data_IF_517454373644
#
_entry.id   IF_517454373644
#
_cell.length_a   1.000
_cell.length_b   1.000
_cell.length_c   1.000
_cell.angle_alpha   90.00
_cell.angle_beta   90.00
_cell.angle_gamma   90.00
#
_symmetry.space_group_name_H-M   'P 1'
#
loop_
_entity.id
_entity.type
_entity.pdbx_description
1 polymer ?
#
# COMPACT_ATOMS: atom_id res chain seq x y z
N UNK A 1 2.29 -27.39 -29.61
CA UNK A 1 1.10 -26.64 -28.65
C UNK A 1 1.90 -26.74 -27.53
N UNK A 2 2.20 -25.52 -27.05
CA UNK A 2 3.66 -25.74 -25.62
C UNK A 2 2.03 -25.44 -24.74
N UNK A 3 2.22 -26.73 -23.90
CA UNK A 3 1.04 -26.88 -22.86
C UNK A 3 1.54 -26.46 -21.08
N UNK A 4 1.38 -24.84 -21.29
CA UNK A 4 1.33 -23.81 -20.23
C UNK A 4 0.39 -24.08 -19.04
N UNK A 5 1.00 -25.15 -18.51
CA UNK A 5 0.27 -25.19 -16.94
C UNK A 5 1.27 -24.77 -16.17
N UNK A 6 1.19 -24.11 -15.17
CA UNK A 6 1.81 -23.65 -14.19
C UNK A 6 2.39 -24.95 -13.28
N UNK A 7 3.92 -25.21 -13.30
CA UNK A 7 4.71 -25.96 -12.89
C UNK A 7 4.13 -26.51 -11.29
N UNK A 8 3.33 -26.81 -10.70
CA UNK A 8 3.06 -27.28 -9.60
C UNK A 8 4.06 -28.00 -9.28
N UNK A 9 4.77 -28.23 -7.95
CA UNK A 9 5.57 -29.11 -7.73
C UNK A 9 5.33 -29.94 -6.95
N UNK A 10 4.54 -30.95 -7.99
CA UNK A 10 3.43 -32.23 -7.25
C UNK A 10 4.70 -33.07 -6.67
N UNK A 11 5.41 -33.12 -6.54
CA UNK A 11 6.42 -34.53 -6.89
C UNK A 11 7.83 -34.69 -5.92
N UNK A 12 8.30 -33.48 -5.38
CA UNK A 12 9.26 -33.42 -4.82
C UNK A 12 9.20 -32.72 -3.59
N UNK A 13 8.86 -32.45 -2.56
CA UNK A 13 8.54 -31.51 -1.29
C UNK A 13 7.77 -32.32 -0.20
N UNK A 14 8.45 -32.99 0.66
CA UNK A 14 7.72 -33.61 2.12
C UNK A 14 6.68 -32.72 2.62
N UNK A 15 6.12 -33.39 3.02
CA UNK A 15 4.39 -32.34 3.46
C UNK A 15 4.65 -31.61 4.29
N UNK A 16 5.64 -31.37 4.67
CA UNK A 16 6.18 -30.22 5.44
C UNK A 16 6.39 -28.95 4.65
N UNK A 17 7.38 -29.13 3.69
CA UNK A 17 7.87 -28.38 3.09
C UNK A 17 6.00 -27.65 1.75
N UNK A 18 5.66 -28.51 1.45
CA UNK A 18 4.10 -28.29 0.67
C UNK A 18 3.19 -27.52 1.71
N UNK A 19 3.14 -27.32 2.85
CA UNK A 19 2.05 -27.19 3.75
C UNK A 19 2.90 -25.73 4.41
N UNK A 20 4.18 -25.45 4.14
CA UNK A 20 4.57 -24.21 4.55
C UNK A 20 4.71 -23.62 3.13
N UNK A 21 5.04 -23.90 2.02
CA UNK A 21 4.95 -23.27 0.65
C UNK A 21 3.08 -22.79 0.43
N UNK A 22 2.31 -23.44 0.72
CA UNK A 22 1.10 -23.41 0.39
C UNK A 22 0.29 -22.02 1.51
N UNK A 23 0.96 -22.22 2.91
CA UNK A 23 0.78 -20.79 3.96
C UNK A 23 1.39 -19.91 3.24
N UNK A 24 3.05 -19.91 2.98
CA UNK A 24 3.79 -18.61 2.29
C UNK A 24 2.99 -18.29 0.89
N UNK A 25 2.30 -18.84 0.32
CA UNK A 25 1.81 -18.38 -0.94
C UNK A 25 0.50 -17.88 -0.86
N UNK A 26 -0.02 -18.12 0.26
CA UNK A 26 -1.61 -17.56 0.52
C UNK A 26 -1.24 -16.46 1.35
N UNK A 27 -0.46 -16.47 2.58
CA UNK A 27 0.28 -15.31 3.53
C UNK A 27 0.44 -14.11 1.95
N UNK A 28 1.42 -14.49 1.21
CA UNK A 28 1.50 -13.22 -0.09
C UNK A 28 0.88 -12.54 -0.76
N UNK A 29 -0.02 -13.54 -1.16
CA UNK A 29 -1.15 -13.09 -2.12
C UNK A 29 -2.38 -12.54 -1.51
N UNK A 30 -2.49 -12.63 -0.15
CA UNK A 30 -3.58 -11.59 0.76
C UNK A 30 -2.67 -10.74 0.88
N UNK A 31 -1.37 -10.79 1.61
CA UNK A 31 -0.23 -9.39 2.02
C UNK A 31 -0.32 -8.41 0.82
N UNK A 32 -0.63 -9.44 -0.44
CA UNK A 32 -0.20 -8.14 -1.77
C UNK A 32 -1.34 -7.66 -2.72
N UNK A 33 -2.27 -8.19 -1.76
CA UNK A 33 -4.15 -7.72 -2.88
C UNK A 33 -3.89 -6.63 -1.13
N UNK A 34 -3.48 -6.41 -0.01
CA UNK A 34 -3.86 -5.54 0.86
C UNK A 34 -2.56 -4.28 0.85
N UNK A 35 -1.89 -4.49 0.65
CA UNK A 35 -0.53 -3.83 0.01
C UNK A 35 -1.08 -2.87 -1.28
N UNK A 36 -2.03 -3.67 -2.33
CA UNK A 36 -2.15 -3.25 -3.37
C UNK A 36 -3.40 -1.80 -2.93
N UNK A 37 -4.07 -2.50 -2.06
CA UNK A 37 -5.02 -1.30 -1.68
C UNK A 37 -4.50 -0.56 -0.95
N UNK A 38 -4.23 -0.42 -0.07
CA UNK A 38 -2.97 0.87 0.24
C UNK A 38 -1.96 1.76 -0.66
N UNK A 39 -1.80 1.22 -1.47
CA UNK A 39 -1.22 1.95 -2.38
C UNK A 39 -1.92 3.24 -3.27
N UNK A 40 -3.41 2.33 -3.98
CA UNK A 40 -4.46 2.63 -4.33
C UNK A 40 -4.90 4.06 -3.38
N UNK A 41 -5.44 3.56 -2.74
CA UNK A 41 -5.52 4.48 -1.65
C UNK A 41 -4.81 5.81 -1.16
N UNK A 42 -3.45 5.71 -1.49
CA UNK A 42 -2.39 6.45 -1.60
C UNK A 42 -2.35 7.45 -2.57
N UNK A 43 -2.67 6.37 -3.95
CA UNK A 43 -2.23 7.65 -4.81
C UNK A 43 -3.30 7.97 -5.30
N UNK A 44 -4.25 7.58 -4.88
CA UNK A 44 -5.85 8.29 -4.89
C UNK A 44 -5.70 9.72 -4.16
N UNK A 45 -4.90 9.73 -3.39
CA UNK A 45 -4.70 11.23 -2.03
C UNK A 45 -4.22 12.02 -2.71
N UNK A 46 -2.69 11.56 -3.54
CA UNK A 46 -1.64 12.23 -4.47
C UNK A 46 -2.80 12.98 -5.78
N UNK A 47 -3.87 12.14 -6.28
CA UNK A 47 -3.88 12.64 -7.87
C UNK A 47 -5.11 13.94 -6.98
N UNK A 48 -5.67 13.66 -6.12
CA UNK A 48 -6.42 14.69 -5.77
C UNK A 48 -5.85 15.97 -5.08
N UNK A 49 -4.79 16.23 -4.63
CA UNK A 49 -3.96 17.00 -3.90
C UNK A 49 -3.14 17.42 -5.53
N UNK A 50 -2.77 16.98 -6.50
CA UNK A 50 -2.71 17.51 -7.65
C UNK A 50 -3.79 18.21 -8.56
N UNK A 51 -4.66 17.72 -8.34
CA UNK A 51 -5.71 18.18 -9.16
C UNK A 51 -6.34 19.48 -7.89
N UNK A 52 -6.27 19.93 -7.08
CA UNK A 52 -6.13 21.27 -5.91
C UNK A 52 -5.25 22.29 -6.80
N UNK A 53 -3.81 21.58 -6.87
CA UNK A 53 -2.66 22.44 -7.33
C UNK A 53 -3.08 23.28 -8.66
N UNK A 54 -3.76 22.01 -9.61
CA UNK A 54 -4.57 21.93 -11.09
C UNK A 54 -5.27 23.62 -10.73
N UNK A 55 -5.79 23.57 -10.34
CA UNK A 55 -7.27 24.67 -10.19
C UNK A 55 -6.83 25.98 -9.30
N UNK A 56 -5.81 25.89 -8.43
CA UNK A 56 -5.26 26.91 -8.17
C UNK A 56 -4.54 27.56 -9.16
N UNK A 57 -3.52 26.70 -9.71
CA UNK A 57 -2.59 27.83 -10.87
C UNK A 57 -3.81 28.00 -11.90
N UNK A 58 -4.73 26.95 -12.49
CA UNK A 58 -5.74 28.02 -13.81
C UNK A 58 -6.33 29.24 -12.94
N UNK A 59 -6.78 29.28 -11.50
CA UNK A 59 -7.19 30.62 -10.92
C UNK A 59 -6.20 31.41 -10.77
N UNK A 60 -4.69 31.15 -10.72
CA UNK A 60 -3.92 32.22 -10.58
C UNK A 60 -4.05 33.02 -11.82
N UNK A 61 -3.84 31.63 -12.93
CA UNK A 61 -3.55 32.69 -14.51
C UNK A 61 -5.10 33.80 -14.89
N UNK A 62 -5.80 33.05 -14.34
CA UNK A 62 -7.00 33.93 -14.41
C UNK A 62 -6.70 35.38 -13.83
N UNK A 63 -6.63 35.62 -12.55
CA UNK A 63 -6.21 36.55 -11.36
C UNK A 63 -5.10 37.30 -11.87
N UNK A 64 -4.51 37.56 -12.45
CA UNK A 64 -2.98 37.73 -13.01
C UNK A 64 -3.36 38.85 -13.89
N UNK A 65 -5.10 39.01 -14.44
CA UNK A 65 -5.61 39.44 -15.66
C UNK A 65 -6.25 40.83 -14.28
N UNK A 66 -6.83 40.61 -13.57
CA UNK A 66 -7.93 40.56 -13.03
C UNK A 66 -6.97 41.59 -11.34
N UNK A 67 -5.51 41.72 -11.54
CA UNK A 67 -5.03 42.34 -10.31
C UNK A 67 -5.40 41.67 -9.00
N UNK A 68 -6.28 40.27 -8.57
CA UNK A 68 -6.37 39.73 -7.42
C UNK A 68 -5.93 38.92 -6.74
N UNK A 69 -4.46 38.60 -7.37
CA UNK A 69 -3.84 37.51 -7.43
C UNK A 69 -3.13 37.18 -6.40
N UNK A 70 -3.38 38.17 -5.06
CA UNK A 70 -3.41 37.89 -3.80
C UNK A 70 -4.28 37.33 -3.09
N UNK A 71 -5.57 37.20 -3.71
CA UNK A 71 -6.71 36.73 -2.65
C UNK A 71 -6.73 35.52 -3.05
N UNK A 72 -6.70 35.00 -4.58
CA UNK A 72 -6.16 33.72 -4.75
C UNK A 72 -5.12 32.72 -4.34
N UNK A 73 -4.26 33.64 -3.83
CA UNK A 73 -2.92 32.46 -3.17
C UNK A 73 -3.43 32.78 -1.98
N UNK A 74 -3.99 33.34 -0.94
CA UNK A 74 -4.26 33.72 0.01
C UNK A 74 -5.23 32.84 0.76
N UNK A 75 -6.15 32.17 -0.19
CA UNK A 75 -7.49 31.43 -0.08
C UNK A 75 -6.75 30.23 -0.24
N UNK A 76 -5.87 29.73 -1.08
CA UNK A 76 -5.39 28.46 -1.83
C UNK A 76 -4.58 28.05 -0.27
N UNK A 77 -4.16 29.00 0.52
CA UNK A 77 -3.11 28.67 1.40
C UNK A 77 -3.74 28.27 2.46
N UNK A 78 -4.96 29.04 2.92
CA UNK A 78 -5.88 28.53 4.11
C UNK A 78 -6.47 27.52 3.71
N UNK A 79 -7.22 26.85 2.65
CA UNK A 79 -7.78 26.05 2.04
C UNK A 79 -6.62 24.48 2.50
N UNK A 80 -5.50 24.95 2.23
CA UNK A 80 -4.71 23.72 2.14
C UNK A 80 -4.19 23.65 3.92
N UNK A 81 -3.99 24.91 4.20
CA UNK A 81 -4.03 24.86 5.72
C UNK A 81 -5.12 24.19 6.82
N UNK A 82 -5.96 24.24 6.27
CA UNK A 82 -7.19 23.76 7.09
C UNK A 82 -7.12 22.31 6.54
N UNK A 83 -7.43 21.90 5.31
CA UNK A 83 -7.36 20.57 5.35
C UNK A 83 -5.85 19.35 5.34
N UNK A 84 -4.76 20.29 5.66
CA UNK A 84 -3.71 19.84 6.01
C UNK A 84 -3.27 18.46 7.14
N UNK A 85 -4.35 18.59 8.09
CA UNK A 85 -4.18 17.75 9.50
C UNK A 85 -4.85 16.46 8.69
N UNK A 86 -6.33 16.45 8.13
CA UNK A 86 -6.97 15.27 7.44
C UNK A 86 -6.21 14.94 6.60
N UNK A 87 -5.60 15.42 5.35
CA UNK A 87 -4.61 14.62 4.45
C UNK A 87 -3.41 13.65 5.40
N UNK A 88 -2.71 14.96 6.54
CA UNK A 88 -1.72 13.95 7.42
C UNK A 88 -2.73 12.59 8.25
N UNK A 89 -3.35 12.69 8.82
CA UNK A 89 -4.14 11.59 9.25
C UNK A 89 -4.06 10.38 8.30
N UNK A 90 -5.23 10.73 7.38
CA UNK A 90 -5.31 9.59 6.18
C UNK A 90 -3.51 8.86 5.76
N UNK A 91 -2.55 9.89 5.34
CA UNK A 91 -1.43 9.09 5.21
C UNK A 91 -0.75 8.03 6.25
N UNK A 92 -0.96 8.78 7.58
CA UNK A 92 -0.57 8.05 8.87
C UNK A 92 -0.88 6.94 8.57
N UNK A 93 -2.89 6.62 8.60
CA UNK A 93 -3.50 5.71 8.57
C UNK A 93 -3.62 4.56 7.47
N UNK A 94 -2.73 5.06 6.38
CA UNK A 94 -2.55 4.35 5.04
C UNK A 94 -1.29 3.48 5.40
N UNK A 95 0.18 4.45 5.68
CA UNK A 95 1.49 3.94 6.24
C UNK A 95 1.60 2.96 7.48
N UNK A 96 0.36 3.28 8.19
CA UNK A 96 0.32 2.23 9.87
C UNK A 96 -0.60 0.87 9.11
N UNK A 97 -1.33 0.99 8.38
CA UNK A 97 -2.73 -0.12 7.68
C UNK A 97 -1.24 -0.98 7.00
N UNK A 98 0.07 -0.21 5.95
CA UNK A 98 0.96 -0.97 5.25
C UNK A 98 2.03 -1.84 6.50
N UNK A 99 2.62 -0.75 7.44
CA UNK A 99 3.17 -1.35 8.34
C UNK A 99 2.21 -2.61 9.30
N UNK A 100 1.13 -2.69 9.08
CA UNK A 100 0.51 -3.78 10.15
C UNK A 100 0.62 -5.12 9.06
N UNK A 101 0.14 -4.59 8.22
CA UNK A 101 0.18 -6.21 6.99
C UNK A 101 1.61 -6.43 6.80
N UNK A 102 2.99 -5.58 7.10
CA UNK A 102 4.12 -6.20 7.21
C UNK A 102 4.68 -6.69 8.17
N UNK A 103 4.06 -6.40 9.35
CA UNK A 103 4.02 -6.95 10.52
C UNK A 103 3.82 -8.67 10.58
N UNK A 104 2.18 -8.69 10.06
CA UNK A 104 1.58 -9.71 10.17
C UNK A 104 2.40 -10.66 9.41
N UNK A 105 2.81 -10.68 7.99
CA UNK A 105 3.64 -11.55 7.36
C UNK A 105 5.29 -12.33 7.85
N UNK A 106 5.67 -10.86 8.47
CA UNK A 106 6.87 -10.97 9.33
C UNK A 106 6.47 -12.58 10.48
N UNK A 107 5.71 -11.51 10.85
CA UNK A 107 5.58 -12.62 12.23
C UNK A 107 5.10 -14.59 12.05
N UNK A 108 3.99 -14.25 10.78
CA UNK A 108 3.10 -15.69 10.46
C UNK A 108 4.56 -16.71 9.70
N UNK A 109 5.86 -15.77 9.12
CA UNK A 109 7.11 -16.47 8.57
C UNK A 109 7.82 -16.87 9.54
N UNK A 110 7.63 -16.18 10.68
CA UNK A 110 9.10 -16.49 12.02
C UNK A 110 8.38 -17.63 12.40
N UNK A 111 6.61 -17.40 12.96
CA UNK A 111 6.08 -18.78 13.73
C UNK A 111 6.51 -20.10 13.23
N UNK A 112 5.84 -20.26 11.62
CA UNK A 112 6.13 -21.05 10.48
C UNK A 112 7.11 -22.06 10.62
N UNK A 113 8.58 -21.10 10.64
CA UNK A 113 10.09 -21.23 10.86
C UNK A 113 10.23 -22.01 11.69
N UNK A 114 9.43 -21.44 13.13
CA UNK A 114 10.25 -22.36 14.78
C UNK A 114 9.22 -23.14 14.29
N UNK A 115 8.04 -23.84 13.68
CA UNK A 115 7.60 -25.06 14.04
C UNK A 115 8.39 -26.08 12.91
N UNK A 116 8.74 -26.00 11.56
CA UNK A 116 9.36 -26.48 10.92
C UNK A 116 10.60 -27.30 11.78
N UNK A 117 11.54 -26.20 11.87
CA UNK A 117 12.47 -26.85 13.33
C UNK A 117 12.62 -27.43 14.30
N UNK A 118 11.32 -27.28 15.01
CA UNK A 118 10.98 -28.23 15.91
C UNK A 118 10.62 -29.35 15.37
N UNK A 119 9.70 -29.54 14.01
CA UNK A 119 9.20 -30.56 13.98
C UNK A 119 10.78 -31.47 12.84
N UNK A 120 11.53 -30.99 12.72
CA UNK A 120 13.23 -31.42 12.02
C UNK A 120 13.85 -32.20 13.14
N UNK A 121 13.65 -32.06 14.93
CA UNK A 121 14.10 -31.88 15.57
C UNK A 121 14.12 -32.97 16.51
N UNK A 122 11.88 -33.60 16.73
CA UNK A 122 11.71 -34.35 17.19
C UNK A 122 11.54 -35.85 16.42
N UNK A 123 11.89 -35.65 15.09
CA UNK A 123 11.95 -36.95 14.15
C UNK A 123 13.45 -37.67 14.26
#
# INVERSE_FOLDING_TARGET
MVNNAPLIPEQALPASARNLFLAAYSLNTEASRTMLRCQIELLASFRRRLQLYQVFLDDLAESAELNDTFEVVADFAQNALAEAPRETARLAGISSKMGVVSAKVVRKLADETVKDLGARTCA
#
